data_IF_981817994620
#
_entry.id   IF_981817994620
#
_cell.length_a   1.000
_cell.length_b   1.000
_cell.length_c   1.000
_cell.angle_alpha   90.00
_cell.angle_beta   90.00
_cell.angle_gamma   90.00
#
_symmetry.space_group_name_H-M   'P 1'
#
loop_
_entity.id
_entity.type
_entity.pdbx_description
1 polymer ?
#
# COMPACT_ATOMS: atom_id res chain seq x y z
N UNK A 1 -2.57 -25.14 7.72
CA UNK A 1 -1.32 -24.67 6.97
C UNK A 1 -1.36 -23.98 5.80
N UNK A 2 -1.67 -22.69 5.56
CA UNK A 2 -2.14 -21.93 4.57
C UNK A 2 -1.29 -21.04 4.39
N UNK A 3 0.20 -20.92 4.27
CA UNK A 3 0.85 -19.64 3.96
C UNK A 3 0.79 -18.61 2.53
N UNK A 4 0.08 -17.67 2.70
CA UNK A 4 -0.10 -16.56 1.91
C UNK A 4 1.29 -16.79 1.39
N UNK A 5 1.56 -16.23 -0.23
CA UNK A 5 2.92 -16.52 -0.92
C UNK A 5 3.25 -14.84 -0.82
N UNK A 6 4.53 -14.76 0.15
CA UNK A 6 5.32 -13.74 -0.23
C UNK A 6 6.76 -13.80 -0.59
N UNK A 7 6.76 -14.77 -1.71
CA UNK A 7 7.65 -15.02 -2.78
C UNK A 7 8.83 -13.64 -2.35
N UNK A 8 10.08 -13.85 -1.43
CA UNK A 8 11.04 -12.99 -0.82
C UNK A 8 11.41 -12.35 -2.28
N UNK A 9 10.87 -11.23 -3.04
CA UNK A 9 12.10 -10.04 -3.87
C UNK A 9 12.98 -10.13 -2.99
N UNK A 10 14.33 -10.70 -3.32
CA UNK A 10 15.65 -9.83 -2.91
C UNK A 10 15.84 -8.60 -3.43
N UNK A 11 16.36 -7.55 -2.13
CA UNK A 11 16.19 -6.05 -2.44
C UNK A 11 17.07 -6.23 -3.71
N UNK A 12 17.76 -6.74 -4.42
CA UNK A 12 18.40 -6.52 -6.06
C UNK A 12 17.51 -6.83 -7.08
N UNK A 13 16.20 -7.20 -6.68
CA UNK A 13 15.43 -7.61 -7.69
C UNK A 13 14.16 -6.39 -8.19
N UNK A 14 14.35 -5.58 -7.06
CA UNK A 14 13.35 -4.35 -7.92
C UNK A 14 14.20 -3.96 -8.10
N UNK A 15 12.55 -3.25 -9.44
CA UNK A 15 13.27 -2.27 -10.65
C UNK A 15 11.79 -1.51 -10.77
N UNK A 16 12.17 -0.59 -10.67
CA UNK A 16 10.71 0.73 -10.50
C UNK A 16 11.05 0.67 -12.29
N UNK A 17 10.28 0.71 -12.69
CA UNK A 17 9.49 0.94 -14.12
C UNK A 17 9.12 2.46 -14.08
N UNK A 18 9.00 3.51 -13.68
CA UNK A 18 8.92 4.98 -13.47
C UNK A 18 9.56 5.42 -12.60
N UNK A 19 9.41 6.58 -12.25
CA UNK A 19 10.22 7.05 -10.86
C UNK A 19 10.55 6.25 -9.36
N UNK A 20 9.85 5.46 -8.92
CA UNK A 20 10.30 4.71 -7.81
C UNK A 20 9.59 5.55 -6.67
N UNK A 21 9.14 5.17 -5.72
CA UNK A 21 8.65 5.66 -4.04
C UNK A 21 9.53 7.28 -4.25
N UNK A 22 9.11 8.02 -3.58
CA UNK A 22 9.65 9.74 -3.21
C UNK A 22 11.07 9.68 -2.11
N UNK A 23 10.88 9.10 -0.75
CA UNK A 23 11.96 8.49 -0.69
C UNK A 23 12.47 7.06 -0.81
N UNK A 24 13.42 7.13 -0.42
CA UNK A 24 14.58 5.34 -0.51
C UNK A 24 13.89 4.59 0.59
N UNK A 25 13.80 3.65 0.14
CA UNK A 25 12.79 2.68 0.99
C UNK A 25 14.07 2.11 1.82
N UNK A 26 13.95 1.42 3.01
CA UNK A 26 14.82 0.51 3.97
C UNK A 26 14.64 -0.77 2.90
N UNK A 27 13.58 -1.36 2.38
CA UNK A 27 13.49 -2.71 1.99
C UNK A 27 11.51 -2.07 1.06
N UNK A 28 12.10 -2.99 -0.35
CA UNK A 28 10.50 -2.77 -1.00
C UNK A 28 10.13 -4.42 -1.41
N UNK A 29 8.95 -4.82 -1.24
CA UNK A 29 8.08 -5.89 -1.72
C UNK A 29 7.65 -5.75 -2.76
N UNK A 30 7.59 -6.48 -3.77
CA UNK A 30 6.39 -6.74 -4.94
C UNK A 30 5.05 -7.32 -4.32
N UNK A 31 4.23 -6.95 -4.43
CA UNK A 31 2.82 -7.54 -4.38
C UNK A 31 2.39 -8.20 -5.21
N UNK A 32 3.07 -8.02 -6.55
CA UNK A 32 2.26 -9.04 -7.75
C UNK A 32 4.05 -9.42 -8.30
N UNK A 33 4.74 -10.56 -7.92
CA UNK A 33 5.74 -11.03 -8.01
C UNK A 33 5.92 -11.48 -9.72
N UNK A 34 5.03 -11.83 -10.08
CA UNK A 34 5.05 -12.41 -11.02
C UNK A 34 4.28 -11.80 -12.40
N UNK A 35 4.12 -10.67 -12.15
CA UNK A 35 3.26 -10.15 -13.03
C UNK A 35 4.33 -8.84 -13.59
N UNK A 36 4.88 -8.40 -14.49
CA UNK A 36 5.79 -7.80 -15.19
C UNK A 36 6.76 -6.91 -14.20
N UNK A 37 7.08 -6.13 -13.78
CA UNK A 37 8.14 -5.61 -12.23
C UNK A 37 7.20 -5.18 -10.85
N UNK A 38 6.72 -5.98 -10.67
CA UNK A 38 5.34 -5.99 -9.69
C UNK A 38 4.56 -4.99 -9.19
N UNK A 39 4.17 -3.89 -9.95
CA UNK A 39 2.94 -3.51 -10.44
C UNK A 39 2.93 -2.70 -9.11
N UNK A 40 2.51 -3.06 -8.10
CA UNK A 40 2.05 -2.50 -6.75
C UNK A 40 3.53 -2.77 -5.59
N UNK A 41 4.37 -1.92 -4.70
CA UNK A 41 4.94 -2.19 -3.88
C UNK A 41 4.72 -2.18 -2.73
N UNK A 42 4.94 -2.81 -1.70
CA UNK A 42 4.93 -2.67 0.07
C UNK A 42 6.55 -2.28 0.44
N UNK A 43 6.42 -0.82 0.50
CA UNK A 43 7.44 -0.36 0.65
C UNK A 43 7.35 -0.27 2.39
N UNK A 44 9.27 -0.63 3.15
CA UNK A 44 9.29 -0.16 4.22
C UNK A 44 10.16 1.07 4.65
N UNK A 45 10.16 1.37 5.59
CA UNK A 45 10.84 3.18 6.17
C UNK A 45 10.67 3.10 7.39
N UNK A 46 11.76 4.08 8.39
CA UNK A 46 11.84 4.11 9.76
C UNK A 46 12.64 2.95 10.38
N UNK A 47 13.27 2.12 10.06
CA UNK A 47 13.78 0.78 10.89
C UNK A 47 12.85 -0.30 10.42
N UNK A 48 11.90 -0.46 9.90
CA UNK A 48 10.67 -1.34 9.46
C UNK A 48 9.36 -0.62 10.10
N UNK A 49 9.41 0.28 10.58
CA UNK A 49 7.91 0.36 11.68
C UNK A 49 7.28 1.16 10.61
N UNK A 50 7.54 1.64 9.47
CA UNK A 50 6.67 2.58 8.57
C UNK A 50 6.30 1.92 7.61
N UNK A 51 4.95 1.35 7.28
CA UNK A 51 4.75 0.60 6.06
C UNK A 51 4.15 1.66 5.10
N UNK A 52 3.98 1.78 3.60
CA UNK A 52 3.67 2.61 2.71
C UNK A 52 3.67 1.40 1.21
N UNK A 53 2.91 1.87 0.65
CA UNK A 53 2.61 1.04 -0.85
C UNK A 53 2.86 2.69 -1.58
N UNK A 54 3.64 1.88 -2.82
CA UNK A 54 4.03 2.18 -4.17
C UNK A 54 3.97 2.22 -5.19
N UNK A 55 2.78 2.50 -6.42
CA UNK A 55 1.98 1.60 -7.09
C UNK A 55 2.65 2.55 -8.54
N UNK A 56 3.68 1.52 -9.07
CA UNK A 56 4.16 1.66 -10.05
C UNK A 56 3.64 1.81 -11.36
N UNK A 57 2.21 1.94 -11.75
CA UNK A 57 1.37 2.05 -12.65
C UNK A 57 1.09 3.40 -13.18
N UNK A 58 0.37 3.34 -14.64
CA UNK A 58 -0.31 4.82 -15.09
C UNK A 58 -1.98 4.48 -14.93
N UNK A 59 -2.19 3.00 -15.19
CA UNK A 59 -3.37 2.72 -15.88
C UNK A 59 -4.56 2.09 -14.53
N UNK A 60 -3.45 1.82 -13.57
CA UNK A 60 -4.55 1.15 -12.35
C UNK A 60 -4.46 1.64 -10.87
N UNK A 61 -5.39 2.09 -10.23
CA UNK A 61 -5.38 2.48 -8.56
C UNK A 61 -5.54 0.94 -8.38
N UNK A 62 -5.24 1.16 -7.40
CA UNK A 62 -5.35 0.12 -6.47
C UNK A 62 -5.69 -0.28 -4.31
N UNK A 63 -7.02 -0.40 -5.14
CA UNK A 63 -7.72 -0.71 -3.57
C UNK A 63 -6.80 -1.93 -2.51
N UNK A 64 -6.59 -1.62 -1.21
CA UNK A 64 -5.92 -2.48 -0.20
C UNK A 64 -6.68 -2.21 1.09
N UNK A 65 -6.51 -3.35 0.56
CA UNK A 65 -7.43 -4.22 2.49
C UNK A 65 -6.54 -4.65 3.46
N UNK A 66 -6.19 -4.50 4.53
CA UNK A 66 -5.18 -5.47 5.52
C UNK A 66 -6.57 -5.61 6.43
N UNK A 67 -6.60 -6.99 7.28
CA UNK A 67 -7.00 -7.36 8.06
C UNK A 67 -6.46 -8.02 9.51
N UNK A 68 -5.73 -6.91 10.01
CA UNK A 68 -4.58 -7.32 11.05
C UNK A 68 -5.22 -7.73 12.56
N UNK A 69 -4.64 -8.84 13.64
CA UNK A 69 -4.86 -9.46 14.54
C UNK A 69 -5.36 -8.19 15.79
N UNK A 70 -5.92 -8.69 16.32
CA UNK A 70 -6.25 -7.59 18.17
C UNK A 70 -5.09 -7.33 18.44
N UNK A 71 -4.08 -8.33 18.21
CA UNK A 71 -2.57 -8.14 18.97
C UNK A 71 -1.84 -6.96 18.49
N UNK A 72 -1.87 -6.83 17.32
CA UNK A 72 -1.32 -6.03 16.08
C UNK A 72 -1.20 -4.93 16.84
N UNK A 73 -0.08 -4.00 17.45
CA UNK A 73 -0.22 -2.80 17.88
C UNK A 73 0.67 -1.94 16.19
N UNK A 74 -0.89 -1.28 15.81
CA UNK A 74 -0.48 -0.47 14.74
C UNK A 74 -1.52 1.01 14.78
N UNK A 75 -1.16 1.96 13.98
CA UNK A 75 -2.10 3.02 13.58
C UNK A 75 -2.22 3.95 11.70
N UNK A 76 -3.39 4.10 11.57
CA UNK A 76 -3.52 4.14 10.22
C UNK A 76 -2.70 5.45 9.74
N UNK A 77 -1.84 5.71 8.75
CA UNK A 77 -1.56 6.64 8.36
C UNK A 77 -1.97 7.66 7.55
N UNK A 78 -1.69 8.98 7.19
CA UNK A 78 -2.49 9.61 6.17
C UNK A 78 -3.76 9.13 5.83
N UNK A 79 -4.16 9.10 4.71
CA UNK A 79 -5.18 8.41 3.54
C UNK A 79 -6.12 7.21 4.34
N UNK A 80 -4.72 6.65 4.67
CA UNK A 80 -5.27 5.04 5.45
C UNK A 80 -6.80 4.75 6.45
N UNK A 81 -7.67 4.34 6.19
CA UNK A 81 -8.43 4.31 7.14
C UNK A 81 -8.12 3.16 8.19
N UNK A 82 -8.51 2.99 9.38
CA UNK A 82 -8.32 1.96 10.30
C UNK A 82 -10.15 2.03 10.97
N UNK A 83 -10.54 0.66 10.73
CA UNK A 83 -11.69 0.12 11.72
C UNK A 83 -11.54 -0.86 12.43
N UNK A 84 -11.93 -0.68 13.33
CA UNK A 84 -12.11 -2.08 14.47
C UNK A 84 -13.41 -2.95 14.09
N UNK A 85 -13.14 -4.13 14.06
CA UNK A 85 -14.37 -4.99 13.67
C UNK A 85 -14.69 -6.00 14.78
N UNK A 86 -15.80 -6.15 14.91
CA UNK A 86 -16.93 -6.95 15.54
C UNK A 86 -16.02 -7.86 16.62
N UNK A 87 -14.98 -8.80 15.91
CA UNK A 87 -14.09 -9.39 16.49
C UNK A 87 -13.04 -9.26 16.74
N UNK A 88 -12.74 -7.92 16.83
CA UNK A 88 -11.42 -7.39 17.47
C UNK A 88 -10.17 -7.78 16.54
N UNK A 89 -10.28 -7.88 15.33
CA UNK A 89 -9.95 -7.45 14.07
C UNK A 89 -9.43 -6.03 13.97
N UNK A 90 -8.51 -5.67 13.41
CA UNK A 90 -8.28 -4.21 12.48
C UNK A 90 -8.45 -4.15 11.29
N UNK A 91 -9.06 -3.95 10.40
CA UNK A 91 -9.47 -3.56 9.27
C UNK A 91 -8.41 -2.07 8.96
N UNK A 92 -7.67 -2.25 7.74
CA UNK A 92 -6.72 -1.15 7.42
C UNK A 92 -7.21 -0.40 5.94
N UNK A 93 -7.77 -0.08 5.52
CA UNK A 93 -7.80 0.35 4.06
C UNK A 93 -7.02 1.28 3.39
N UNK A 94 -7.07 1.57 2.04
CA UNK A 94 -6.17 2.44 1.42
C UNK A 94 -6.30 2.13 -0.17
N UNK A 95 -6.65 3.58 -0.72
CA UNK A 95 -6.44 3.85 -2.28
C UNK A 95 -5.05 4.44 -2.76
N UNK A 96 -4.22 3.53 -3.46
CA UNK A 96 -2.88 4.32 -3.80
C UNK A 96 -3.05 4.31 -5.72
N UNK A 97 -2.93 6.00 -5.68
CA UNK A 97 -3.05 6.40 -7.12
C UNK A 97 -2.02 5.94 -8.34
N UNK A 98 -2.09 5.74 -9.45
CA UNK A 98 -1.00 5.96 -10.10
C UNK A 98 0.26 6.51 -9.64
N UNK A 99 1.25 6.36 -9.57
CA UNK A 99 3.07 7.05 -9.77
C UNK A 99 2.86 7.35 -8.09
N UNK A 100 2.02 6.99 -7.09
CA UNK A 100 2.02 7.70 -6.12
C UNK A 100 2.40 6.56 -5.02
N UNK A 101 3.09 7.28 -3.94
CA UNK A 101 3.37 6.84 -2.83
C UNK A 101 2.33 7.14 -1.65
N UNK A 102 2.05 6.29 -0.94
CA UNK A 102 0.83 6.35 0.37
C UNK A 102 1.43 5.65 1.24
N UNK A 103 1.57 6.61 2.76
CA UNK A 103 1.77 5.82 4.16
C UNK A 103 0.60 4.90 4.03
N UNK A 104 0.62 3.79 4.84
CA UNK A 104 -0.40 2.67 5.72
C UNK A 104 -0.64 2.78 6.81
N UNK A 105 0.64 2.30 6.80
CA UNK A 105 0.59 1.66 9.18
C UNK A 105 2.11 2.33 9.62
N UNK A 106 2.24 2.83 10.89
CA UNK A 106 2.86 2.81 12.16
C UNK A 106 2.86 1.23 12.73
N UNK A 107 3.95 0.68 13.30
CA UNK A 107 4.23 0.40 14.01
C UNK A 107 4.37 -1.39 14.09
N UNK A 108 3.91 -2.31 14.50
CA UNK A 108 4.78 -3.78 14.75
C UNK A 108 2.98 -4.33 14.66
N UNK A 109 2.85 -5.02 12.89
CA UNK A 109 2.30 -6.10 12.45
C UNK A 109 2.08 -6.88 13.21
N UNK A 110 1.56 -7.97 13.71
CA UNK A 110 1.81 -9.36 13.87
C UNK A 110 1.41 -10.50 13.17
N UNK A 111 -0.40 -10.41 13.05
CA UNK A 111 -0.73 -11.90 12.12
C UNK A 111 -1.70 -10.64 11.38
N UNK A 112 -1.70 -11.10 10.05
CA UNK A 112 -2.40 -10.27 9.15
C UNK A 112 -2.74 -11.06 7.82
N UNK A 113 -3.66 -10.90 7.14
CA UNK A 113 -4.34 -11.01 5.55
C UNK A 113 -4.76 -9.64 5.05
N UNK A 114 -4.95 -10.05 3.60
CA UNK A 114 -4.88 -8.76 3.03
C UNK A 114 -5.60 -9.17 1.58
N UNK A 115 -6.30 -7.95 1.15
CA UNK A 115 -7.57 -8.33 -0.15
C UNK A 115 -6.29 -7.30 -0.79
N UNK A 116 -6.18 -7.11 -2.52
CA UNK A 116 -5.28 -6.17 -3.09
C UNK A 116 -6.17 -6.15 -4.19
N UNK A 117 -6.46 -5.22 -4.59
CA UNK A 117 -7.54 -4.92 -6.06
C UNK A 117 -7.45 -3.83 -6.94
N UNK A 118 -6.47 -4.31 -8.19
CA UNK A 118 -6.21 -3.40 -8.85
C UNK A 118 -7.42 -2.83 -10.10
N UNK A 119 -7.85 -1.98 -9.65
CA UNK A 119 -8.68 -0.79 -10.89
C UNK A 119 -8.27 -0.38 -11.64
N UNK A 120 -9.02 -0.08 -13.09
CA UNK A 120 -8.45 0.80 -13.73
C UNK A 120 -8.76 1.93 -13.43
N UNK A 121 -8.06 3.00 -13.68
CA UNK A 121 -8.03 4.33 -13.38
C UNK A 121 -8.79 5.12 -14.19
N UNK A 122 -10.27 5.78 -13.94
CA UNK A 122 -11.24 6.30 -14.67
C UNK A 122 -10.64 7.90 -15.16
N UNK A 123 -10.57 8.77 -16.28
CA UNK A 123 -10.44 9.67 -15.70
C UNK A 123 -11.53 10.51 -15.02
N UNK A 124 -12.58 10.21 -14.61
CA UNK A 124 -13.28 10.83 -13.44
C UNK A 124 -12.81 10.42 -12.10
N UNK A 125 -11.83 9.49 -11.49
CA UNK A 125 -10.85 9.32 -10.70
C UNK A 125 -9.88 10.23 -10.62
N UNK A 126 -9.38 10.71 -11.44
CA UNK A 126 -7.95 11.38 -11.66
C UNK A 126 -8.60 12.92 -11.60
N UNK A 127 -9.59 13.38 -11.88
CA UNK A 127 -10.11 14.58 -11.86
C UNK A 127 -10.62 15.19 -10.48
N UNK A 128 -11.73 14.15 -9.81
CA UNK A 128 -11.94 14.49 -8.98
C UNK A 128 -10.77 14.43 -7.60
N UNK A 129 -9.70 13.84 -7.80
CA UNK A 129 -8.74 13.90 -6.82
C UNK A 129 -8.19 15.58 -6.98
N UNK A 130 -7.85 15.51 -8.01
CA UNK A 130 -7.37 17.29 -8.45
C UNK A 130 -8.36 17.87 -8.20
N UNK A 131 -9.71 18.06 -7.92
CA UNK A 131 -10.02 18.72 -7.44
C UNK A 131 -10.06 18.94 -5.69
N UNK A 132 -10.14 17.70 -5.07
CA UNK A 132 -9.85 17.30 -3.39
C UNK A 132 -8.41 18.09 -2.96
N UNK A 133 -7.50 18.07 -3.92
CA UNK A 133 -6.35 18.80 -3.41
C UNK A 133 -6.22 19.97 -3.55
N UNK A 134 -6.91 20.43 -4.44
CA UNK A 134 -7.57 21.90 -4.85
C UNK A 134 -8.01 22.79 -3.93
N UNK A 135 -9.09 21.80 -3.38
CA UNK A 135 -9.97 22.42 -2.30
C UNK A 135 -8.90 22.31 -0.94
N UNK A 136 -8.10 21.83 -0.27
CA UNK A 136 -7.18 21.82 0.60
C UNK A 136 -6.31 22.67 0.88
N UNK A 137 -5.75 23.55 -0.68
CA UNK A 137 -4.85 24.37 -0.81
C UNK A 137 -5.40 25.76 -0.13
N UNK A 138 -6.86 25.94 -0.25
CA UNK A 138 -7.75 27.50 0.09
C UNK A 138 -8.08 26.97 1.67
#
# INVERSE_FOLDING_TARGET
>A
MGCGYSTYSASDDIVWKYHGPIDKPIKAIKVFPKIQNGLLFRVLYDGGDRWAFYNDTKEYEFHIRYFFSSDSYIEALHNATLTLLENGQKLVELIVYPLETEDFIAGCPLRYTSTIEGIPSSNRYKLEKIRSRLRSQM
#
